data_IF_428868225248
#
_entry.id   IF_428868225248
#
_cell.length_a   1.000
_cell.length_b   1.000
_cell.length_c   1.000
_cell.angle_alpha   90.00
_cell.angle_beta   90.00
_cell.angle_gamma   90.00
#
_symmetry.space_group_name_H-M   'P 1'
#
loop_
_entity.id
_entity.type
_entity.pdbx_description
1 polymer ?
#
# COMPACT_ATOMS: atom_id res chain seq x y z
N UNK A 1 14.33 -0.85 -6.69
CA UNK A 1 13.71 -0.05 -7.58
C UNK A 1 15.08 1.38 -7.19
N UNK A 2 15.95 1.83 -8.25
CA UNK A 2 16.77 3.22 -8.43
C UNK A 2 15.77 4.11 -7.58
N UNK A 3 16.26 4.95 -6.67
CA UNK A 3 15.73 6.40 -5.88
C UNK A 3 16.47 7.27 -7.46
N UNK A 4 17.18 6.83 -8.51
CA UNK A 4 17.88 7.99 -9.22
C UNK A 4 17.30 7.99 -10.36
N UNK A 5 16.37 9.14 -10.86
CA UNK A 5 16.38 9.60 -12.62
C UNK A 5 17.48 8.46 -13.66
N UNK A 6 17.18 8.39 -14.53
CA UNK A 6 17.83 8.25 -15.87
C UNK A 6 18.81 8.90 -16.00
N UNK A 7 19.46 10.23 -15.81
CA UNK A 7 20.86 10.73 -15.94
C UNK A 7 20.92 10.30 -14.22
N UNK A 8 22.42 9.86 -14.63
CA UNK A 8 23.35 9.57 -13.21
C UNK A 8 24.79 9.63 -13.66
N UNK A 9 25.81 10.44 -13.02
CA UNK A 9 27.04 10.09 -12.88
C UNK A 9 27.18 8.61 -12.52
N UNK A 10 28.71 8.81 -12.52
CA UNK A 10 28.94 7.45 -12.08
C UNK A 10 29.01 6.80 -11.20
N UNK A 11 29.17 7.87 -9.43
CA UNK A 11 28.98 7.43 -8.17
C UNK A 11 27.10 6.99 -8.10
N UNK A 12 25.94 7.74 -8.53
CA UNK A 12 24.74 7.21 -8.52
C UNK A 12 24.73 5.77 -9.17
N UNK A 13 24.90 5.37 -10.42
CA UNK A 13 25.32 4.34 -11.38
C UNK A 13 26.11 3.20 -10.15
N UNK A 14 27.25 3.02 -9.27
CA UNK A 14 27.44 2.35 -8.50
C UNK A 14 27.04 2.29 -7.27
N UNK A 15 25.89 3.36 -6.65
CA UNK A 15 25.02 2.80 -5.61
C UNK A 15 23.75 2.49 -5.92
N UNK A 16 23.02 2.56 -7.27
CA UNK A 16 22.01 1.91 -7.74
C UNK A 16 22.53 0.35 -7.84
N UNK A 17 23.84 0.27 -8.29
CA UNK A 17 24.02 -0.95 -8.64
C UNK A 17 24.23 -2.23 -7.45
N UNK A 18 24.62 -1.15 -6.16
CA UNK A 18 24.85 -2.13 -4.89
C UNK A 18 23.57 -2.22 -4.24
N UNK A 19 22.58 -1.13 -4.31
CA UNK A 19 21.52 -0.99 -4.09
C UNK A 19 20.45 -2.10 -4.43
N UNK A 20 20.57 -2.75 -6.06
CA UNK A 20 19.60 -3.48 -6.72
C UNK A 20 20.67 -4.55 -6.40
N UNK A 21 21.51 -5.37 -6.01
CA UNK A 21 22.31 -6.32 -5.06
C UNK A 21 22.02 -6.51 -3.56
N UNK A 22 21.74 -5.79 -2.95
CA UNK A 22 21.35 -5.71 -2.01
C UNK A 22 19.45 -6.30 -2.15
N UNK A 23 19.00 -5.22 -2.50
CA UNK A 23 17.94 -5.65 -2.88
C UNK A 23 17.28 -7.21 -3.37
N UNK A 24 17.88 -7.65 -4.35
CA UNK A 24 18.04 -9.32 -4.82
C UNK A 24 18.15 -9.95 -3.43
N UNK A 25 19.81 -9.44 -2.88
CA UNK A 25 19.43 -10.79 -1.51
C UNK A 25 18.28 -10.75 -0.40
N UNK A 26 17.98 -9.25 -0.21
CA UNK A 26 17.00 -9.24 0.98
C UNK A 26 15.77 -9.71 0.32
N UNK A 27 15.49 -10.16 -0.97
CA UNK A 27 14.26 -10.91 -1.74
C UNK A 27 14.56 -12.23 -1.35
N UNK A 28 15.72 -12.62 -2.18
CA UNK A 28 16.06 -14.31 -2.53
C UNK A 28 16.24 -14.63 -0.67
N UNK A 29 16.92 -13.97 0.10
CA UNK A 29 16.82 -14.34 1.57
C UNK A 29 15.06 -14.32 2.41
N UNK A 30 14.23 -13.78 1.66
CA UNK A 30 12.93 -13.64 2.27
C UNK A 30 12.12 -14.96 2.05
N UNK A 31 12.61 -15.52 0.61
CA UNK A 31 12.00 -16.64 0.01
C UNK A 31 12.31 -17.70 0.50
N UNK A 32 13.59 -17.87 0.61
CA UNK A 32 15.04 -19.07 1.14
C UNK A 32 13.97 -19.53 2.70
N UNK A 33 13.71 -17.99 2.98
CA UNK A 33 13.39 -18.35 5.02
C UNK A 33 11.97 -18.66 4.99
N UNK A 34 10.79 -18.72 3.89
CA UNK A 34 9.93 -18.81 3.74
C UNK A 34 9.53 -20.77 3.17
N UNK A 35 10.71 -20.99 2.29
CA UNK A 35 10.71 -22.11 1.95
C UNK A 35 11.21 -23.35 2.71
N UNK A 36 12.12 -22.46 3.57
CA UNK A 36 12.26 -23.20 5.11
C UNK A 36 11.41 -23.51 5.84
N UNK A 37 10.07 -22.61 5.85
CA UNK A 37 9.24 -23.06 6.64
C UNK A 37 8.28 -23.60 6.36
N UNK A 38 8.25 -23.76 4.87
CA UNK A 38 7.50 -25.14 4.51
C UNK A 38 8.30 -26.35 4.07
N UNK A 39 9.17 -26.51 4.37
CA UNK A 39 9.83 -27.45 4.31
C UNK A 39 10.11 -28.51 5.96
N UNK A 40 9.74 -27.46 6.89
CA UNK A 40 9.58 -27.89 8.29
C UNK A 40 8.27 -28.57 8.57
N UNK A 41 6.90 -27.95 7.99
CA UNK A 41 5.86 -28.21 7.75
C UNK A 41 5.87 -29.57 6.92
N UNK A 42 6.12 -29.28 5.67
CA UNK A 42 5.68 -30.29 4.59
C UNK A 42 6.29 -31.19 4.12
N UNK A 43 7.95 -30.94 4.87
CA UNK A 43 9.51 -32.33 4.39
C UNK A 43 9.96 -31.24 3.29
N UNK A 44 11.45 -31.82 3.73
CA UNK A 44 12.19 -31.32 2.91
C UNK A 44 12.14 -31.77 1.40
N UNK A 45 11.15 -32.65 1.24
CA UNK A 45 11.04 -32.59 -0.68
C UNK A 45 10.18 -31.11 -0.93
N UNK A 46 9.40 -30.53 -0.54
CA UNK A 46 8.83 -29.26 -0.48
C UNK A 46 9.83 -28.71 -1.65
N UNK A 47 9.68 -27.81 -3.13
CA UNK A 47 10.25 -27.36 -4.00
C UNK A 47 10.43 -26.18 -3.60
N UNK A 48 11.78 -25.73 -4.33
CA UNK A 48 11.94 -23.90 -4.06
C UNK A 48 11.16 -23.18 -4.82
N UNK A 49 11.28 -21.86 -4.58
CA UNK A 49 10.38 -21.22 -5.32
C UNK A 49 10.62 -20.97 -6.79
N UNK A 50 12.21 -21.18 -7.18
CA UNK A 50 11.98 -20.95 -8.92
C UNK A 50 12.01 -22.24 -9.65
N UNK A 51 11.91 -23.81 -8.99
CA UNK A 51 11.57 -24.77 -9.62
C UNK A 51 9.67 -24.55 -9.48
N UNK A 52 9.30 -24.37 -7.95
CA UNK A 52 7.52 -23.39 -8.42
C UNK A 52 7.22 -22.95 -10.01
N UNK A 53 7.80 -21.88 -9.92
CA UNK A 53 7.52 -20.67 -10.80
C UNK A 53 7.98 -21.65 -12.44
N UNK A 54 8.96 -22.07 -12.25
CA UNK A 54 8.97 -22.44 -13.98
C UNK A 54 7.92 -23.52 -14.28
N UNK A 55 7.40 -24.30 -13.17
CA UNK A 55 6.66 -25.15 -13.36
C UNK A 55 4.89 -24.58 -13.68
N UNK A 56 4.46 -23.22 -13.28
CA UNK A 56 3.59 -22.52 -13.67
C UNK A 56 2.94 -22.64 -15.43
N UNK A 57 1.88 -22.85 -15.80
CA UNK A 57 1.17 -22.49 -16.90
C UNK A 57 0.98 -20.78 -17.25
N UNK A 58 0.02 -20.33 -16.34
CA UNK A 58 -0.14 -18.71 -16.22
C UNK A 58 0.51 -18.20 -15.01
N UNK A 59 0.68 -16.85 -14.91
CA UNK A 59 0.23 -15.90 -14.03
C UNK A 59 -0.55 -14.85 -14.06
N UNK A 60 -1.31 -14.98 -13.45
CA UNK A 60 -2.45 -14.05 -13.16
C UNK A 60 -1.85 -12.81 -12.56
N UNK A 61 -1.57 -11.59 -12.97
CA UNK A 61 -1.27 -10.31 -11.82
C UNK A 61 -2.35 -9.50 -12.23
N UNK A 62 -2.44 -8.57 -10.28
CA UNK A 62 -3.46 -7.85 -10.34
C UNK A 62 -2.67 -6.19 -11.12
N UNK A 63 -2.69 -6.31 -12.67
CA UNK A 63 -1.92 -5.20 -13.37
C UNK A 63 -2.86 -4.63 -14.17
N UNK A 64 -2.83 -3.16 -14.46
CA UNK A 64 -3.01 -3.06 -15.49
C UNK A 64 -2.02 -2.16 -16.46
N UNK A 65 -1.87 -2.46 -18.03
CA UNK A 65 -0.81 -2.54 -18.59
C UNK A 65 -1.07 -1.00 -18.99
N UNK A 66 -1.67 -0.08 -19.03
CA UNK A 66 -2.39 1.21 -19.39
C UNK A 66 -1.77 1.72 -18.31
N UNK A 67 -1.67 1.59 -16.74
CA UNK A 67 -1.81 2.62 -16.12
C UNK A 67 0.18 2.10 -15.31
N UNK A 68 0.59 0.85 -15.15
CA UNK A 68 1.64 0.13 -14.95
C UNK A 68 3.25 0.51 -15.80
N UNK A 69 3.99 0.42 -15.11
CA UNK A 69 5.37 0.61 -15.82
C UNK A 69 5.47 -0.14 -16.84
N UNK A 70 5.91 0.26 -18.18
CA UNK A 70 6.49 -0.81 -19.33
C UNK A 70 7.57 -2.04 -18.62
N UNK A 71 7.38 -2.68 -18.60
CA UNK A 71 8.18 -4.25 -18.50
C UNK A 71 7.85 -5.50 -19.74
N UNK A 72 9.11 -6.01 -19.63
CA UNK A 72 8.98 -7.28 -20.30
C UNK A 72 7.63 -8.99 -19.85
N UNK A 73 7.02 -9.27 -20.96
CA UNK A 73 6.12 -9.56 -20.80
C UNK A 73 5.92 -11.00 -21.50
N UNK A 74 5.17 -11.79 -21.10
CA UNK A 74 5.81 -13.17 -21.87
C UNK A 74 3.90 -13.57 -22.25
N UNK A 75 3.42 -14.31 -23.32
CA UNK A 75 2.00 -14.77 -23.61
C UNK A 75 1.33 -15.16 -22.23
N UNK A 76 1.75 -15.98 -21.17
CA UNK A 76 1.61 -16.61 -20.13
C UNK A 76 1.48 -15.97 -18.81
N UNK A 77 1.54 -14.65 -18.99
CA UNK A 77 1.50 -13.26 -17.95
C UNK A 77 0.08 -12.60 -18.38
N UNK A 78 -0.85 -12.94 -17.63
CA UNK A 78 -2.13 -12.28 -18.11
C UNK A 78 -2.63 -11.61 -16.75
N UNK A 79 -2.73 -9.87 -16.78
CA UNK A 79 -2.96 -9.18 -16.45
C UNK A 79 -4.55 -8.73 -16.36
N UNK A 80 -4.89 -8.78 -14.94
CA UNK A 80 -6.16 -9.29 -14.71
C UNK A 80 -6.75 -7.73 -13.09
N UNK A 81 -6.10 -6.44 -13.73
CA UNK A 81 -6.36 -5.38 -13.09
C UNK A 81 -7.78 -5.10 -12.38
N UNK A 82 -7.68 -4.96 -11.47
CA UNK A 82 -8.75 -4.54 -10.51
C UNK A 82 -9.70 -6.36 -9.72
N UNK A 83 -9.70 -7.20 -10.57
CA UNK A 83 -10.13 -8.59 -9.63
C UNK A 83 -10.45 -8.51 -8.41
N UNK A 84 -9.46 -7.83 -7.29
CA UNK A 84 -10.10 -8.06 -5.94
C UNK A 84 -11.35 -6.58 -5.62
N UNK A 85 -11.57 -5.71 -6.92
CA UNK A 85 -12.14 -4.76 -6.67
C UNK A 85 -13.70 -5.10 -6.86
N UNK A 86 -15.02 -5.04 -6.08
CA UNK A 86 -16.07 -5.34 -6.82
C UNK A 86 -17.11 -4.44 -7.33
N UNK A 87 -17.58 -4.84 -8.67
CA UNK A 87 -17.98 -4.14 -9.04
C UNK A 87 -19.82 -4.09 -9.07
N UNK A 88 -19.93 -4.61 -7.90
CA UNK A 88 -21.59 -4.43 -6.83
C UNK A 88 -21.34 -3.11 -6.08
N UNK A 89 -22.60 -1.72 -6.95
CA UNK A 89 -22.15 -1.17 -6.43
C UNK A 89 -22.51 -1.24 -4.82
N UNK A 90 -23.80 -1.68 -4.42
CA UNK A 90 -23.78 -2.38 -2.79
C UNK A 90 -22.96 -2.47 -1.95
N UNK A 91 -22.15 -3.48 -2.70
CA UNK A 91 -20.71 -3.50 -1.70
C UNK A 91 -19.95 -2.62 -1.37
N UNK A 92 -19.79 -1.75 -2.29
CA UNK A 92 -18.83 0.06 -1.55
C UNK A 92 -19.57 0.66 -1.49
N UNK A 93 -21.17 0.58 -0.85
CA UNK A 93 -21.84 1.72 -0.14
C UNK A 93 -21.13 2.11 0.98
N UNK A 94 -21.07 3.09 1.48
CA UNK A 94 -20.05 3.96 2.77
C UNK A 94 -20.97 3.39 4.18
N UNK A 95 -20.66 3.50 5.30
CA UNK A 95 -20.75 3.29 6.24
C UNK A 95 -21.75 4.30 6.57
N UNK A 96 -23.04 5.07 7.07
CA UNK A 96 -23.98 6.10 7.46
C UNK A 96 -22.81 7.24 8.05
N UNK A 97 -22.25 6.81 9.52
CA UNK A 97 -21.20 7.39 10.25
C UNK A 97 -20.76 8.02 9.27
N UNK A 98 -19.25 7.76 8.19
CA UNK A 98 -18.55 8.21 7.19
C UNK A 98 -19.09 8.74 6.31
N UNK A 99 -20.18 8.54 5.82
CA UNK A 99 -20.65 9.30 4.69
C UNK A 99 -21.50 10.87 5.22
N UNK A 100 -21.96 10.84 6.47
CA UNK A 100 -22.53 12.08 7.13
C UNK A 100 -21.07 12.94 7.63
N UNK A 101 -19.86 12.60 7.80
CA UNK A 101 -19.01 13.42 7.72
C UNK A 101 -18.17 13.83 6.80
N UNK A 102 -18.11 12.82 5.43
CA UNK A 102 -17.93 13.09 4.59
C UNK A 102 -18.89 14.07 3.54
N UNK A 103 -19.82 14.17 3.99
CA UNK A 103 -20.77 15.39 3.11
C UNK A 103 -20.88 16.78 4.08
N UNK A 104 -20.42 17.13 5.53
CA UNK A 104 -20.08 18.10 6.14
C UNK A 104 -19.27 19.12 5.15
N UNK A 105 -18.24 18.80 4.10
CA UNK A 105 -17.28 19.81 3.27
C UNK A 105 -17.25 19.15 1.86
N UNK A 106 -16.80 19.89 1.46
CA UNK A 106 -16.98 19.66 -0.20
C UNK A 106 -15.62 18.86 -0.33
N UNK A 107 -14.37 19.28 0.56
CA UNK A 107 -12.97 19.13 0.10
C UNK A 107 -13.17 17.91 1.50
N UNK A 108 -12.81 16.75 0.98
CA UNK A 108 -12.03 15.14 1.92
C UNK A 108 -10.82 14.73 1.18
N UNK A 109 -9.90 14.69 2.86
CA UNK A 109 -8.90 13.94 2.38
C UNK A 109 -8.92 12.36 3.39
N UNK A 110 -8.09 11.51 2.74
CA UNK A 110 -7.80 9.92 3.26
C UNK A 110 -6.45 10.10 3.53
N UNK A 111 -6.18 9.81 4.55
CA UNK A 111 -4.89 9.45 4.84
C UNK A 111 -4.82 8.17 5.09
N UNK A 112 -3.54 7.19 4.57
CA UNK A 112 -3.70 5.87 5.22
C UNK A 112 -2.45 5.09 4.47
N UNK A 113 -1.39 4.89 5.72
CA UNK A 113 0.15 3.84 5.08
C UNK A 113 0.04 2.68 4.56
N UNK A 114 -1.63 2.45 4.72
CA UNK A 114 -1.60 0.65 4.95
C UNK A 114 -1.91 -0.09 6.35
N UNK A 115 -1.27 -1.40 6.06
CA UNK A 115 -1.54 -2.70 7.38
C UNK A 115 -0.53 -2.11 7.97
N UNK A 116 0.69 -2.28 7.25
CA UNK A 116 1.96 -2.90 7.98
C UNK A 116 2.53 -1.50 8.48
N UNK A 117 2.63 -0.42 7.48
CA UNK A 117 3.11 0.75 8.24
C UNK A 117 2.12 1.53 9.32
N UNK A 118 1.83 1.05 10.43
CA UNK A 118 1.03 2.15 11.44
C UNK A 118 1.47 3.57 12.10
N UNK A 119 0.31 4.41 11.73
CA UNK A 119 0.30 5.62 11.83
C UNK A 119 0.37 5.97 13.28
N UNK A 120 0.23 5.16 14.42
CA UNK A 120 0.51 5.44 15.63
C UNK A 120 1.28 5.35 16.17
N UNK A 121 2.51 4.59 14.94
CA UNK A 121 3.68 4.43 15.42
C UNK A 121 4.78 5.27 14.34
N UNK A 122 4.36 6.41 13.92
CA UNK A 122 5.14 7.82 13.40
C UNK A 122 5.61 8.34 14.35
N UNK A 123 6.74 8.90 13.82
CA UNK A 123 7.36 9.91 14.66
C UNK A 123 6.59 10.92 15.05
N UNK A 124 6.85 11.86 16.65
CA UNK A 124 5.77 12.86 16.46
C UNK A 124 6.41 14.25 16.28
N UNK A 125 7.71 14.06 15.29
CA UNK A 125 7.63 15.74 14.20
C UNK A 125 7.11 15.62 13.36
N UNK A 126 6.68 14.01 12.33
CA UNK A 126 5.86 13.68 11.20
C UNK A 126 4.30 13.67 11.50
N UNK A 127 3.66 13.18 12.91
CA UNK A 127 2.62 13.83 13.30
C UNK A 127 2.15 14.81 13.44
N UNK A 128 3.08 15.70 13.94
CA UNK A 128 3.39 17.32 14.72
C UNK A 128 2.91 17.89 12.92
N UNK A 129 3.96 17.83 12.06
CA UNK A 129 4.19 18.15 10.44
C UNK A 129 2.42 17.75 9.94
N UNK A 130 1.71 16.64 10.08
CA UNK A 130 0.24 16.63 9.31
C UNK A 130 -0.67 16.95 10.33
N UNK A 131 -0.12 17.49 11.57
CA UNK A 131 -1.63 18.13 12.56
C UNK A 131 -1.52 19.86 12.28
N UNK A 132 -0.65 20.53 12.02
CA UNK A 132 -0.60 21.81 11.66
C UNK A 132 -0.80 21.71 10.52
N UNK A 133 -1.10 21.14 9.41
CA UNK A 133 -1.34 20.56 7.93
C UNK A 133 -3.09 20.90 7.86
N UNK A 134 -3.55 20.13 8.92
CA UNK A 134 -4.96 19.84 9.38
C UNK A 134 -5.45 21.15 9.69
N UNK A 135 -4.62 21.87 10.41
CA UNK A 135 -5.10 22.73 10.98
C UNK A 135 -5.67 24.12 10.52
N UNK A 136 -4.34 24.01 9.50
CA UNK A 136 -4.40 25.09 7.97
C UNK A 136 -5.34 25.09 7.27
N UNK A 137 -6.17 23.83 6.97
CA UNK A 137 -7.05 23.31 6.39
C UNK A 137 -8.34 23.24 6.94
N UNK A 138 -9.36 24.10 7.69
CA UNK A 138 -10.29 24.12 8.33
C UNK A 138 -11.70 23.66 7.68
N UNK A 139 -11.37 23.86 6.00
CA UNK A 139 -12.26 23.88 5.39
C UNK A 139 -12.44 22.59 4.24
N UNK A 140 -11.50 21.42 4.88
CA UNK A 140 -11.27 20.17 4.28
C UNK A 140 -11.39 19.10 5.58
N UNK A 141 -12.23 17.90 5.32
CA UNK A 141 -12.35 17.03 6.49
C UNK A 141 -10.94 16.08 5.85
N UNK A 142 -10.74 15.73 7.08
CA UNK A 142 -9.34 14.89 7.02
C UNK A 142 -10.15 13.05 7.92
N UNK A 143 -9.99 12.40 7.25
CA UNK A 143 -10.21 11.29 7.48
C UNK A 143 -8.88 10.22 8.00
N UNK A 144 -7.87 10.23 9.11
CA UNK A 144 -6.35 9.62 9.11
C UNK A 144 -6.53 8.22 9.67
N UNK A 145 -6.23 6.98 8.51
CA UNK A 145 -6.35 5.70 9.25
C UNK A 145 -5.21 6.01 10.73
N UNK A 146 -5.62 5.87 11.59
CA UNK A 146 -4.42 5.80 13.09
C UNK A 146 -5.53 4.74 14.08
N UNK A 147 -4.67 3.77 14.55
CA UNK A 147 -4.73 2.43 14.93
C UNK A 147 -5.36 2.75 16.67
N UNK A 148 -5.54 3.88 16.90
CA UNK A 148 -5.59 4.00 18.51
C UNK A 148 -6.61 5.26 18.15
N UNK A 149 -8.47 4.86 17.93
CA UNK A 149 -9.44 5.91 17.39
C UNK A 149 -9.58 6.65 18.82
N UNK A 150 -9.22 6.36 20.44
CA UNK A 150 -9.63 7.41 21.38
C UNK A 150 -8.14 8.14 21.40
N UNK A 151 -7.22 8.27 20.29
CA UNK A 151 -6.08 9.26 20.87
C UNK A 151 -6.96 10.82 20.89
N UNK A 152 -6.45 11.62 21.99
CA UNK A 152 -6.95 13.09 22.22
C UNK A 152 -5.86 13.73 21.14
N UNK A 153 -4.95 12.89 20.26
CA UNK A 153 -4.02 13.98 19.34
C UNK A 153 -4.62 15.02 18.08
N UNK A 154 -6.01 14.30 18.31
CA UNK A 154 -6.96 15.54 16.99
C UNK A 154 -8.51 16.55 17.81
N UNK A 155 -8.14 15.93 19.13
CA UNK A 155 -9.13 16.23 19.82
C UNK A 155 -9.40 17.74 19.63
N UNK A 156 -8.52 18.46 19.54
CA UNK A 156 -8.82 20.35 19.09
C UNK A 156 -8.74 20.76 17.89
N UNK A 157 -8.98 19.68 16.68
CA UNK A 157 -9.39 19.85 15.22
C UNK A 157 -10.80 19.04 14.83
N UNK A 158 -12.16 20.09 14.73
CA UNK A 158 -13.19 19.03 14.77
C UNK A 158 -13.08 19.10 12.90
N UNK A 159 -12.52 18.97 12.25
CA UNK A 159 -11.91 18.46 10.75
C UNK A 159 -11.39 17.55 10.86
N UNK A 160 -10.84 16.69 11.55
CA UNK A 160 -10.16 15.31 11.50
C UNK A 160 -10.64 14.31 12.18
N UNK A 161 -10.91 13.01 11.32
CA UNK A 161 -11.42 12.33 12.00
C UNK A 161 -10.61 10.50 11.91
N UNK A 162 -10.36 9.82 12.90
CA UNK A 162 -9.60 9.05 13.22
C UNK A 162 -10.23 7.28 12.96
N UNK A 163 -9.90 6.65 12.25
CA UNK A 163 -10.47 5.03 11.96
C UNK A 163 -8.96 4.40 12.10
N UNK A 164 -9.17 2.95 12.76
CA UNK A 164 -8.23 2.00 13.28
C UNK A 164 -8.73 1.63 11.81
N UNK A 165 -9.49 1.24 11.16
CA UNK A 165 -9.72 0.31 9.94
C UNK A 165 -10.80 1.55 8.93
N UNK A 166 -10.98 1.27 7.68
CA UNK A 166 -11.41 2.02 6.49
C UNK A 166 -11.83 1.20 5.94
N UNK A 167 -13.11 1.15 5.56
CA UNK A 167 -14.12 0.49 4.04
C UNK A 167 -13.20 1.87 2.71
N UNK A 168 -12.10 1.22 2.15
CA UNK A 168 -11.22 1.92 1.43
C UNK A 168 -11.76 1.75 -0.38
N UNK A 169 -12.45 0.30 -0.96
CA UNK A 169 -13.43 0.40 -1.79
C UNK A 169 -14.03 1.83 -2.11
N UNK A 170 -15.26 1.76 -0.81
CA UNK A 170 -15.98 2.77 -0.75
C UNK A 170 -15.89 4.07 -0.76
N UNK A 171 -14.86 4.26 0.27
CA UNK A 171 -14.23 5.71 0.24
C UNK A 171 -13.72 5.98 -1.34
N UNK A 172 -13.15 5.24 -1.48
CA UNK A 172 -12.52 5.80 -3.20
C UNK A 172 -13.55 5.75 -4.18
N UNK A 173 -14.56 4.95 -3.74
CA UNK A 173 -15.91 5.73 -4.88
C UNK A 173 -16.76 6.60 -4.63
N UNK A 174 -16.74 7.28 -3.78
CA UNK A 174 -17.34 7.85 -2.92
C UNK A 174 -17.34 9.14 -4.07
N UNK A 175 -18.23 9.68 -4.55
CA UNK A 175 -18.65 10.98 -5.48
C UNK A 175 -19.52 11.92 -4.36
#
# INVERSE_FOLDING_TARGET
MSTKSDAMDIMGRLQNAVQTLLGVKFFEGLFDREVALFRERYGPQFKGYEELLAQVSYVFTNSNPYLDYPHPTIHKAIDIGGIAVSLDAKKNELPKNIDEILSVRKTNVVISFGSIVKSCYMPDDYKESLLKVFESMPNTTFIWKYELEESPITAHLPNVHLFAWLPQNALLAFE
#
